data_IF_757531012766
#
_entry.id   IF_757531012766
#
_cell.length_a   1.000
_cell.length_b   1.000
_cell.length_c   1.000
_cell.angle_alpha   90.00
_cell.angle_beta   90.00
_cell.angle_gamma   90.00
#
_symmetry.space_group_name_H-M   'P 1'
#
loop_
_entity.id
_entity.type
_entity.pdbx_description
1 polymer ?
#
# COMPACT_ATOMS: atom_id res chain seq x y z
N UNK A 1 15.61 7.59 -16.17
CA UNK A 1 14.77 6.36 -15.63
C UNK A 1 15.05 6.29 -14.05
N UNK A 2 13.82 6.25 -13.99
CA UNK A 2 13.72 5.81 -12.29
C UNK A 2 14.58 4.58 -11.50
N UNK A 3 15.39 4.60 -11.39
CA UNK A 3 15.83 3.20 -10.08
C UNK A 3 14.64 2.71 -9.85
N UNK A 4 14.35 1.32 -10.14
CA UNK A 4 13.20 0.35 -9.52
C UNK A 4 13.98 0.16 -8.74
N UNK A 5 13.71 0.64 -7.24
CA UNK A 5 13.73 0.05 -5.79
C UNK A 5 13.18 -1.17 -5.92
N UNK A 6 13.95 -2.46 -5.47
CA UNK A 6 13.44 -3.34 -5.35
C UNK A 6 13.57 -3.74 -3.70
N UNK A 7 12.96 -3.73 -3.22
CA UNK A 7 13.28 -4.12 -1.36
C UNK A 7 12.61 -5.49 -1.22
N UNK A 8 13.71 -6.84 -0.89
CA UNK A 8 13.28 -8.01 -0.32
C UNK A 8 12.01 -7.46 0.56
N UNK A 9 10.69 -7.44 0.39
CA UNK A 9 9.69 -7.28 1.28
C UNK A 9 8.98 -8.83 1.32
N UNK A 10 8.72 -9.14 2.70
CA UNK A 10 8.16 -9.93 3.28
C UNK A 10 6.77 -9.91 3.95
N UNK A 11 5.71 -10.46 3.40
CA UNK A 11 4.12 -10.31 4.34
C UNK A 11 3.27 -11.25 3.80
N UNK A 12 1.94 -11.55 4.33
CA UNK A 12 1.44 -13.02 4.47
C UNK A 12 -0.43 -11.80 3.85
N UNK A 13 -0.61 -12.81 2.52
CA UNK A 13 -1.69 -12.68 2.07
C UNK A 13 -3.02 -13.09 2.70
N UNK A 14 -3.96 -11.99 3.52
CA UNK A 14 -5.11 -12.93 4.21
C UNK A 14 -5.78 -13.92 3.54
N UNK A 15 -6.35 -14.78 3.80
CA UNK A 15 -7.16 -15.64 3.51
C UNK A 15 -8.21 -15.02 2.52
N UNK A 16 -8.49 -15.67 1.61
CA UNK A 16 -9.55 -14.91 0.38
C UNK A 16 -9.07 -14.29 -0.09
N UNK A 17 -8.12 -13.36 -0.53
CA UNK A 17 -7.65 -12.51 -0.95
C UNK A 17 -6.35 -13.47 -2.17
N UNK A 18 -6.32 -13.18 -3.38
CA UNK A 18 -5.80 -13.46 -4.71
C UNK A 18 -4.94 -12.77 -5.23
N UNK A 19 -3.30 -13.13 -4.93
CA UNK A 19 -2.55 -12.37 -5.47
C UNK A 19 -2.56 -12.43 -7.12
N UNK A 20 -2.74 -10.68 -7.63
CA UNK A 20 -2.76 -10.48 -9.08
C UNK A 20 -1.23 -9.99 -10.08
N UNK A 21 -0.96 -10.44 -10.83
CA UNK A 21 0.43 -9.39 -11.47
C UNK A 21 -0.25 -7.53 -11.32
N UNK A 22 0.62 -7.47 -10.61
CA UNK A 22 0.83 -5.57 -11.03
C UNK A 22 0.67 -5.52 -12.60
N UNK A 23 -0.04 -3.98 -12.58
CA UNK A 23 0.05 -3.50 -14.28
C UNK A 23 0.56 -2.24 -13.96
N UNK A 24 0.46 -1.61 -12.81
CA UNK A 24 0.65 -0.05 -12.41
C UNK A 24 1.84 0.08 -12.11
N UNK A 25 2.63 1.56 -13.06
CA UNK A 25 4.11 1.61 -12.32
C UNK A 25 3.88 1.93 -11.19
N UNK A 26 5.10 1.54 -9.78
CA UNK A 26 4.97 1.88 -8.84
C UNK A 26 4.53 0.75 -7.51
N UNK A 27 3.33 0.11 -8.23
CA UNK A 27 2.56 -0.93 -7.69
C UNK A 27 3.75 -2.35 -7.84
N UNK A 28 3.94 -2.99 -6.68
CA UNK A 28 4.46 -4.35 -6.40
C UNK A 28 4.48 -5.32 -5.95
N UNK A 29 2.42 -5.01 -5.43
CA UNK A 29 1.87 -6.20 -4.90
C UNK A 29 0.93 -5.90 -4.98
N UNK A 30 -0.32 -6.47 -5.58
CA UNK A 30 -2.22 -6.29 -5.88
C UNK A 30 -2.79 -7.85 -5.13
N UNK A 31 -3.75 -7.61 -4.91
CA UNK A 31 -4.30 -8.92 -4.29
C UNK A 31 -5.99 -8.27 -4.42
N UNK A 32 -6.60 -9.03 -5.27
CA UNK A 32 -8.59 -8.77 -4.77
C UNK A 32 -8.92 -9.77 -4.41
N UNK A 33 -10.11 -9.38 -3.54
CA UNK A 33 -11.21 -10.18 -3.27
C UNK A 33 -12.40 -10.66 -4.19
N UNK A 34 -12.48 -11.64 -4.45
CA UNK A 34 -13.60 -11.82 -5.53
C UNK A 34 -15.01 -11.97 -4.91
N UNK A 35 -16.07 -11.26 -5.40
CA UNK A 35 -17.26 -11.20 -4.73
C UNK A 35 -17.82 -10.86 -6.15
N UNK A 36 -18.65 -12.17 -6.25
CA UNK A 36 -19.10 -11.91 -7.83
C UNK A 36 -20.51 -11.11 -7.82
N UNK A 37 -20.68 -10.64 -6.55
CA UNK A 37 -22.26 -10.14 -6.67
C UNK A 37 -22.02 -8.69 -6.25
N UNK A 38 -20.67 -7.94 -6.25
CA UNK A 38 -20.24 -6.94 -5.95
C UNK A 38 -20.23 -6.21 -7.04
N UNK A 39 -20.35 -4.50 -7.26
CA UNK A 39 -20.30 -3.83 -8.36
C UNK A 39 -18.63 -3.68 -8.35
N UNK A 40 -17.74 -3.43 -7.35
CA UNK A 40 -16.60 -3.49 -7.23
C UNK A 40 -16.02 -4.77 -6.85
N UNK A 41 -14.76 -4.83 -7.80
CA UNK A 41 -14.16 -6.02 -6.60
C UNK A 41 -13.15 -5.13 -6.06
N UNK A 42 -12.81 -5.43 -4.49
CA UNK A 42 -12.15 -4.86 -3.41
C UNK A 42 -10.72 -5.37 -3.83
N UNK A 43 -9.50 -4.43 -3.99
CA UNK A 43 -8.35 -4.96 -3.71
C UNK A 43 -7.14 -4.00 -2.47
N UNK A 44 -6.70 -5.05 -2.51
CA UNK A 44 -5.14 -4.67 -1.79
C UNK A 44 -4.12 -4.24 -2.79
N UNK A 45 -3.55 -3.14 -2.39
CA UNK A 45 -2.25 -2.68 -3.27
C UNK A 45 -1.18 -2.30 -2.02
N UNK A 46 0.04 -2.73 -2.62
CA UNK A 46 1.46 -2.10 -1.69
C UNK A 46 2.47 -1.57 -3.10
N UNK A 47 2.55 -0.29 -2.79
CA UNK A 47 3.25 0.14 -3.56
C UNK A 47 4.76 0.72 -3.30
N UNK A 48 6.07 1.09 -3.83
CA UNK A 48 7.45 1.26 -3.82
C UNK A 48 7.53 2.77 -4.10
N UNK A 49 7.74 4.16 -3.26
CA UNK A 49 8.24 4.79 -3.69
C UNK A 49 9.59 5.16 -2.93
N UNK A 50 10.48 5.83 -3.60
CA UNK A 50 11.77 6.13 -3.33
C UNK A 50 11.64 7.88 -2.97
N UNK A 51 12.52 8.02 -1.68
CA UNK A 51 12.01 9.70 -2.00
C UNK A 51 13.87 9.74 -1.06
N UNK A 52 13.90 11.07 -1.69
CA UNK A 52 15.48 11.53 -1.71
C UNK A 52 15.31 12.52 -1.03
N UNK A 53 13.47 13.61 -1.13
CA UNK A 53 13.32 14.55 -0.37
C UNK A 53 12.92 14.12 1.39
N UNK A 54 13.12 14.84 2.07
CA UNK A 54 12.85 15.24 3.67
C UNK A 54 11.66 15.37 3.56
N UNK A 55 10.53 14.91 2.90
CA UNK A 55 8.83 15.67 3.22
C UNK A 55 8.15 15.15 4.17
N UNK A 56 7.38 15.69 5.13
CA UNK A 56 6.69 14.69 5.98
C UNK A 56 6.46 14.13 5.67
N UNK A 57 5.61 13.02 6.18
CA UNK A 57 5.12 11.65 5.99
C UNK A 57 3.28 12.39 5.53
N UNK A 58 3.09 12.92 6.40
CA UNK A 58 1.72 13.33 6.21
C UNK A 58 1.45 14.38 4.86
N UNK A 59 2.24 14.89 4.62
CA UNK A 59 2.69 14.96 3.18
C UNK A 59 2.72 15.00 1.76
N UNK A 60 3.49 13.17 2.28
CA UNK A 60 3.49 12.51 1.44
C UNK A 60 2.01 11.56 1.49
N UNK A 61 1.38 11.48 1.94
CA UNK A 61 -0.42 11.29 2.25
C UNK A 61 -1.11 12.16 1.88
N UNK A 62 -1.07 13.90 1.61
CA UNK A 62 -1.30 14.54 0.77
C UNK A 62 -1.18 14.66 -0.40
N UNK A 63 -0.03 14.21 -1.04
CA UNK A 63 0.26 14.05 -2.26
C UNK A 63 -0.72 13.12 -3.31
N UNK A 64 -0.78 11.94 -2.33
CA UNK A 64 -1.26 10.87 -2.83
C UNK A 64 -3.23 10.95 -2.92
N UNK A 65 -3.48 12.16 -2.18
CA UNK A 65 -4.64 12.43 -1.83
C UNK A 65 -4.79 13.38 -3.02
N UNK A 66 -4.17 14.29 -3.61
CA UNK A 66 -4.23 15.34 -4.73
C UNK A 66 -4.41 14.22 -6.18
N UNK A 67 -3.34 13.32 -5.79
CA UNK A 67 -2.67 12.43 -6.90
C UNK A 67 -4.25 11.71 -7.32
N UNK A 68 -5.01 11.36 -6.23
CA UNK A 68 -6.10 10.43 -6.56
C UNK A 68 -7.67 11.84 -6.75
N UNK A 69 -7.69 12.46 -6.25
CA UNK A 69 -8.57 13.61 -6.50
C UNK A 69 -8.87 14.14 -8.07
N UNK A 70 -7.56 13.63 -8.97
CA UNK A 70 -7.58 14.70 -10.37
C UNK A 70 -8.42 13.14 -10.81
N UNK A 71 -9.10 11.89 -10.44
CA UNK A 71 -9.52 11.10 -11.35
C UNK A 71 -11.02 11.08 -10.43
N UNK A 72 -11.20 10.65 -9.45
CA UNK A 72 -11.94 10.95 -8.80
C UNK A 72 -13.29 11.78 -9.03
N UNK A 73 -14.62 11.74 -9.02
CA UNK A 73 -15.74 12.33 -9.21
C UNK A 73 -16.07 13.45 -7.61
N UNK A 74 -15.62 12.08 -6.84
CA UNK A 74 -15.57 13.02 -5.61
C UNK A 74 -14.49 12.37 -4.62
N UNK A 75 -13.81 13.01 -3.62
CA UNK A 75 -12.51 12.67 -2.34
C UNK A 75 -13.25 13.43 -1.62
N UNK A 76 -13.15 12.49 -0.44
CA UNK A 76 -13.36 13.01 0.66
C UNK A 76 -12.39 12.38 1.57
N UNK A 77 -11.14 12.82 2.50
CA UNK A 77 -10.34 12.49 3.55
C UNK A 77 -11.24 12.75 4.57
N UNK A 78 -11.84 11.51 5.46
CA UNK A 78 -12.88 10.88 6.81
C UNK A 78 -11.56 11.10 8.20
N UNK A 79 -10.40 10.49 7.58
CA UNK A 79 -9.65 10.47 8.83
C UNK A 79 -8.35 10.32 8.76
N UNK A 80 -7.43 10.71 9.19
CA UNK A 80 -6.13 11.12 9.35
C UNK A 80 -5.36 11.17 10.67
N UNK A 81 -3.87 10.19 11.28
CA UNK A 81 -3.52 10.06 11.93
C UNK A 81 -1.94 9.54 11.20
N UNK A 82 -0.87 10.43 12.30
CA UNK A 82 0.47 10.06 12.37
C UNK A 82 0.90 8.74 13.14
N UNK A 83 1.50 7.98 12.99
CA UNK A 83 1.62 6.92 13.97
C UNK A 83 2.98 6.55 13.08
N UNK A 84 3.70 5.47 14.12
CA UNK A 84 5.04 5.53 14.38
C UNK A 84 5.89 6.58 14.74
N UNK A 85 7.46 6.13 14.96
CA UNK A 85 8.31 6.71 15.41
C UNK A 85 8.97 7.98 14.66
N UNK A 86 9.56 8.95 15.04
CA UNK A 86 10.63 9.37 14.66
C UNK A 86 11.64 9.22 13.42
N UNK A 87 12.14 8.29 13.93
CA UNK A 87 13.20 7.41 13.05
C UNK A 87 12.55 6.34 12.20
N UNK A 88 11.18 6.26 12.21
CA UNK A 88 10.47 5.75 10.90
C UNK A 88 8.51 6.10 11.09
N UNK A 89 9.11 7.05 10.63
CA UNK A 89 7.19 7.49 10.67
C UNK A 89 6.67 7.02 9.62
N UNK A 90 5.37 6.78 10.17
CA UNK A 90 4.04 6.31 9.35
C UNK A 90 2.75 7.51 9.67
N UNK A 91 1.81 6.96 8.03
CA UNK A 91 0.43 8.06 8.42
C UNK A 91 -0.64 6.80 7.44
N UNK A 92 -1.47 7.06 8.34
CA UNK A 92 -3.34 6.63 7.93
C UNK A 92 -3.94 7.15 7.84
N UNK A 93 -4.62 6.85 6.61
CA UNK A 93 -5.69 7.81 6.28
C UNK A 93 -7.05 6.91 5.53
N UNK A 94 -8.24 7.43 5.82
CA UNK A 94 -9.34 6.54 5.64
C UNK A 94 -9.86 7.45 4.72
N UNK A 95 -10.21 7.15 3.35
CA UNK A 95 -10.88 8.50 2.67
C UNK A 95 -12.44 7.45 1.68
N UNK A 96 -13.44 8.39 1.72
CA UNK A 96 -14.16 8.30 0.55
C UNK A 96 -14.18 9.20 -1.02
N UNK A 97 -14.37 8.00 -1.04
CA UNK A 97 -14.05 7.91 -2.79
C UNK A 97 -15.42 8.11 -3.02
N UNK A 98 -15.84 8.67 -4.71
CA UNK A 98 -16.72 8.13 -5.61
C UNK A 98 -16.32 8.62 -7.04
N UNK A 99 -16.64 7.35 -7.78
CA UNK A 99 -16.15 6.95 -9.19
C UNK A 99 -16.65 8.51 -10.44
N UNK A 100 -16.22 8.41 -11.84
CA UNK A 100 -17.01 9.30 -12.13
C UNK A 100 -18.25 8.32 -13.03
N UNK A 101 -18.52 7.34 -12.78
CA UNK A 101 -19.80 6.07 -13.17
C UNK A 101 -20.15 5.90 -11.91
N UNK A 102 -19.81 6.84 -10.60
CA UNK A 102 -21.04 7.01 -9.64
C UNK A 102 -20.79 6.08 -8.48
N UNK A 103 -20.18 5.24 -8.74
CA UNK A 103 -19.70 4.17 -7.46
C UNK A 103 -19.16 4.47 -6.33
N UNK A 104 -19.73 4.55 -5.47
CA UNK A 104 -18.76 4.78 -3.96
C UNK A 104 -18.43 4.09 -3.30
N UNK A 105 -16.77 4.10 -2.62
CA UNK A 105 -15.85 3.57 -2.45
C UNK A 105 -15.54 4.17 -1.00
N UNK A 106 -14.81 2.98 -0.14
CA UNK A 106 -14.05 3.17 0.76
C UNK A 106 -12.18 3.41 0.68
N UNK A 107 -11.58 3.73 0.27
CA UNK A 107 -10.24 3.43 0.88
C UNK A 107 -9.04 4.02 2.20
N UNK A 108 -8.61 2.81 2.54
CA UNK A 108 -8.00 2.76 3.88
C UNK A 108 -6.84 2.75 3.37
N UNK A 109 -5.80 3.34 3.80
CA UNK A 109 -4.02 3.77 3.56
C UNK A 109 -3.39 3.86 4.27
N UNK A 110 -2.13 3.09 4.32
CA UNK A 110 -1.15 3.08 5.40
C UNK A 110 0.15 3.52 4.51
N UNK A 111 0.73 4.48 4.77
CA UNK A 111 1.86 5.02 4.31
C UNK A 111 3.06 4.80 5.21
N UNK A 112 3.89 3.88 5.05
CA UNK A 112 5.06 3.42 6.32
C UNK A 112 6.66 3.92 5.28
N UNK A 113 7.17 4.64 6.52
CA UNK A 113 8.68 4.75 5.47
C UNK A 113 9.73 3.78 6.32
N UNK A 114 10.74 2.91 5.55
CA UNK A 114 11.59 2.38 5.51
C UNK A 114 12.78 2.73 5.48
N UNK A 115 14.12 2.45 5.82
CA UNK A 115 15.22 2.41 4.94
C UNK A 115 15.38 2.05 3.76
N UNK A 116 16.48 3.39 2.96
CA UNK A 116 16.42 2.40 1.67
C UNK A 116 17.76 2.77 1.17
N UNK A 117 18.27 2.15 0.09
CA UNK A 117 19.78 2.86 -0.53
C UNK A 117 20.30 3.92 -0.67
N UNK A 118 19.47 4.73 -1.19
CA UNK A 118 19.19 6.15 -1.89
C UNK A 118 18.83 7.17 -0.45
N UNK A 119 18.10 6.85 0.87
CA UNK A 119 17.53 7.67 1.72
C UNK A 119 16.68 6.56 2.99
N UNK A 120 15.23 7.17 2.02
CA UNK A 120 14.37 6.19 2.69
C UNK A 120 13.37 5.75 1.68
N UNK A 121 12.62 4.87 1.73
CA UNK A 121 11.72 4.29 0.70
C UNK A 121 10.74 4.60 1.90
N UNK A 122 9.41 4.99 1.09
CA UNK A 122 7.72 4.96 1.18
C UNK A 122 7.19 3.93 0.81
N UNK A 123 6.74 3.03 1.68
CA UNK A 123 5.71 2.13 1.31
C UNK A 123 3.93 2.76 1.06
N UNK A 124 3.50 2.36 0.43
CA UNK A 124 2.06 2.86 0.30
C UNK A 124 1.19 1.65 0.03
N UNK A 125 0.64 0.99 1.33
CA UNK A 125 -0.35 -0.03 1.48
C UNK A 125 -1.60 0.46 1.32
N UNK A 126 -2.66 -0.14 0.46
CA UNK A 126 -4.04 0.64 0.19
C UNK A 126 -5.29 -0.51 -0.07
N UNK A 127 -6.01 -0.45 0.73
CA UNK A 127 -7.11 -1.66 0.80
C UNK A 127 -8.49 -0.56 0.20
N UNK A 128 -8.82 -0.63 -0.90
CA UNK A 128 -10.08 -0.27 -1.66
C UNK A 128 -11.35 -1.37 -1.82
N UNK A 129 -12.97 -0.88 -0.85
CA UNK A 129 -13.58 -2.06 -1.26
C UNK A 129 -14.78 -0.73 -1.01
N UNK A 130 -16.03 -1.43 -1.55
CA UNK A 130 -17.29 -0.58 -1.42
C UNK A 130 -17.56 -0.55 0.11
N UNK A 131 -18.39 0.41 0.50
CA UNK A 131 -18.71 0.67 1.65
C UNK A 131 -19.64 -0.31 2.56
N UNK A 132 -20.05 -1.44 2.17
CA UNK A 132 -20.66 -2.70 2.99
C UNK A 132 -19.11 -3.41 3.34
N UNK A 133 -18.42 -3.97 1.76
CA UNK A 133 -17.59 -4.74 2.22
C UNK A 133 -16.45 -3.98 3.30
N UNK A 134 -15.95 -3.06 3.16
CA UNK A 134 -14.83 -2.44 3.94
C UNK A 134 -15.01 -2.74 5.55
N UNK A 135 -15.96 -3.05 5.88
CA UNK A 135 -16.42 -3.54 7.57
C UNK A 135 -15.93 -4.82 7.70
N UNK A 136 -15.97 -5.70 6.46
CA UNK A 136 -15.25 -7.02 6.93
C UNK A 136 -13.92 -7.33 6.64
N UNK A 137 -13.52 -6.43 5.34
CA UNK A 137 -12.02 -6.72 4.84
C UNK A 137 -11.35 -5.79 5.46
N UNK A 138 -11.62 -4.46 5.88
CA UNK A 138 -10.06 -3.49 6.97
C UNK A 138 -10.04 -4.24 8.09
N UNK A 139 -10.29 -5.68 8.66
CA UNK A 139 -9.36 -6.01 9.75
C UNK A 139 -8.58 -7.27 8.88
N UNK A 140 -8.62 -7.77 7.68
CA UNK A 140 -7.51 -8.54 6.93
C UNK A 140 -7.08 -7.77 6.44
N UNK A 141 -7.28 -6.39 5.54
CA UNK A 141 -5.95 -5.35 5.37
C UNK A 141 -5.07 -4.79 6.63
N UNK A 142 -6.07 -4.63 7.83
CA UNK A 142 -4.68 -4.49 9.17
C UNK A 142 -3.91 -5.52 9.28
N UNK A 143 -4.20 -6.93 8.83
CA UNK A 143 -3.75 -8.49 9.41
C UNK A 143 -2.58 -8.22 7.95
N UNK A 144 -2.66 -7.91 7.33
CA UNK A 144 -1.56 -7.58 5.79
C UNK A 144 -0.80 -6.51 6.02
N UNK A 145 -0.74 -5.58 6.60
CA UNK A 145 -0.41 -4.33 7.12
C UNK A 145 0.77 -4.83 8.27
N UNK A 146 0.32 -5.36 8.95
CA UNK A 146 0.80 -5.83 10.29
C UNK A 146 2.06 -6.87 9.76
N UNK A 147 2.21 -7.42 9.03
CA UNK A 147 2.73 -9.25 8.22
C UNK A 147 3.99 -8.02 7.93
N UNK A 148 3.69 -6.94 6.83
CA UNK A 148 4.47 -6.62 5.98
C UNK A 148 6.11 -5.93 6.43
N UNK A 149 7.06 -6.78 6.35
CA UNK A 149 8.64 -6.38 6.71
C UNK A 149 10.09 -6.60 5.80
N UNK A 150 10.85 -5.60 5.80
CA UNK A 150 11.69 -5.83 4.79
C UNK A 150 12.69 -6.85 5.07
N UNK A 151 13.06 -7.80 4.64
CA UNK A 151 13.46 -9.01 5.10
C UNK A 151 15.38 -9.11 4.84
N UNK A 152 15.89 -9.66 5.75
CA UNK A 152 17.04 -9.26 5.91
C UNK A 152 18.21 -10.84 5.01
N UNK A 153 18.19 -10.11 3.47
CA UNK A 153 19.17 -10.85 2.63
C UNK A 153 20.57 -11.17 4.00
N UNK A 154 20.01 -12.48 4.49
CA UNK A 154 21.53 -12.81 5.37
C UNK A 154 22.37 -13.67 4.52
N UNK A 155 23.69 -13.09 4.28
CA UNK A 155 24.37 -13.44 3.02
C UNK A 155 25.06 -14.94 3.51
N UNK A 156 24.04 -16.13 2.88
CA UNK A 156 24.57 -17.68 3.28
C UNK A 156 23.55 -18.19 2.32
N UNK A 157 23.79 -18.70 0.96
CA UNK A 157 25.28 -19.57 0.89
C UNK A 157 26.15 -19.21 -0.43
N UNK A 158 26.94 -18.64 -0.40
CA UNK A 158 28.06 -19.34 -1.42
C UNK A 158 29.20 -20.31 -1.06
N UNK A 159 29.29 -21.54 -0.35
CA UNK A 159 30.13 -22.03 -0.51
C UNK A 159 29.42 -23.33 0.03
N UNK A 160 28.93 -24.53 -1.52
CA UNK A 160 29.05 -25.60 -1.68
C UNK A 160 28.69 -26.49 -2.39
N UNK A 161 29.76 -25.73 -3.63
CA UNK A 161 29.54 -26.96 -4.75
C UNK A 161 31.23 -26.89 -5.15
N UNK A 162 32.35 -28.03 -4.66
CA UNK A 162 33.08 -27.99 -4.73
C UNK A 162 33.42 -29.50 -5.75
N UNK A 163 34.13 -29.51 -6.97
CA UNK A 163 34.66 -30.59 -6.86
C UNK A 163 36.06 -29.88 -7.97
#
# INVERSE_FOLDING_TARGET
MADLVTLPLGFDVPEGWTPVPPVVSGVVFVAVHPNPEADFTPNITLGIQQREDALPIKEIAEEAVERLGRTMALLEVLDRQEVGSPAAPGCTQTLRLRTGEGQDLLQVQVFLTVPGPAGRVVLELVCTAGPQDARTLVPDFRKFVASVHVRRETPQEKENDGD
#
